data_IF_181867409577
#
_entry.id   IF_181867409577
#
_cell.length_a   1.000
_cell.length_b   1.000
_cell.length_c   1.000
_cell.angle_alpha   90.00
_cell.angle_beta   90.00
_cell.angle_gamma   90.00
#
_symmetry.space_group_name_H-M   'P 1'
#
loop_
_entity.id
_entity.type
_entity.pdbx_description
1 polymer ?
#
# COMPACT_ATOMS: atom_id res chain seq x y z
N UNK A 1 -14.90 27.20 -12.92
CA UNK A 1 -13.58 27.57 -12.94
C UNK A 1 -13.10 26.07 -13.23
N UNK A 2 -13.21 25.59 -14.12
CA UNK A 2 -12.34 24.13 -14.70
C UNK A 2 -10.72 24.55 -14.83
N UNK A 3 -10.12 24.15 -13.88
CA UNK A 3 -8.42 24.09 -14.60
C UNK A 3 -8.53 23.47 -15.25
N UNK A 4 -8.02 23.32 -16.11
CA UNK A 4 -7.21 22.19 -17.54
C UNK A 4 -6.68 21.27 -16.73
N UNK A 5 -6.90 20.12 -17.09
CA UNK A 5 -5.83 19.00 -16.38
C UNK A 5 -4.51 19.18 -17.69
N UNK A 6 -3.76 19.99 -17.12
CA UNK A 6 -2.48 19.51 -18.40
C UNK A 6 -1.47 18.88 -17.63
N UNK A 7 -1.27 17.67 -18.35
CA UNK A 7 -0.40 16.74 -17.74
C UNK A 7 -0.67 15.55 -16.60
N UNK A 8 -1.56 15.11 -16.73
CA UNK A 8 -1.73 13.96 -15.84
C UNK A 8 -0.35 12.79 -15.88
N UNK A 9 0.41 13.34 -15.35
CA UNK A 9 1.64 12.07 -15.38
C UNK A 9 1.26 10.80 -14.30
N UNK A 10 1.11 9.54 -15.13
CA UNK A 10 0.15 9.09 -14.89
C UNK A 10 0.63 8.17 -13.69
N UNK A 11 0.63 8.51 -12.70
CA UNK A 11 1.19 7.61 -11.70
C UNK A 11 0.88 6.06 -11.50
N UNK A 12 1.89 5.42 -11.48
CA UNK A 12 1.99 3.69 -11.78
C UNK A 12 1.49 3.45 -11.01
N UNK A 13 0.05 2.86 -10.11
CA UNK A 13 -0.62 2.45 -9.02
C UNK A 13 -0.85 1.49 -9.41
N UNK A 14 -1.42 0.26 -8.32
CA UNK A 14 -1.84 -0.87 -8.41
C UNK A 14 -3.15 -0.94 -6.88
N UNK A 15 -4.06 -1.98 -6.82
CA UNK A 15 -4.88 -2.05 -5.97
C UNK A 15 -4.86 -3.03 -5.43
N UNK A 16 -4.24 -3.80 -4.91
CA UNK A 16 -4.85 -5.39 -4.57
C UNK A 16 -6.19 -5.62 -3.76
N UNK A 17 -6.61 -6.72 -4.12
CA UNK A 17 -7.69 -7.09 -3.52
C UNK A 17 -7.62 -7.53 -1.98
N UNK A 18 -8.53 -7.13 -1.35
CA UNK A 18 -8.71 -7.33 0.35
C UNK A 18 -8.18 -8.34 0.70
N UNK A 19 -8.16 -9.91 -0.01
CA UNK A 19 -7.85 -10.98 0.22
C UNK A 19 -6.52 -11.22 0.41
N UNK A 20 -5.68 -10.26 -0.20
CA UNK A 20 -4.55 -10.51 -0.98
C UNK A 20 -3.56 -10.75 0.80
N UNK A 21 -3.77 -9.86 2.03
CA UNK A 21 -3.45 -9.70 3.08
C UNK A 21 -3.51 -11.06 3.54
N UNK A 22 -4.73 -10.84 3.83
CA UNK A 22 -5.03 -12.80 4.30
C UNK A 22 -3.95 -13.72 3.75
N UNK A 23 -4.14 -14.05 2.37
CA UNK A 23 -3.02 -14.71 1.37
C UNK A 23 -1.77 -14.81 2.23
N UNK A 24 -1.24 -13.49 2.28
CA UNK A 24 0.30 -13.14 2.91
C UNK A 24 0.44 -13.95 4.25
N UNK A 25 -0.38 -13.39 5.13
CA UNK A 25 -0.50 -14.12 6.59
C UNK A 25 -0.59 -15.77 6.32
N UNK A 26 -1.02 -16.15 5.52
CA UNK A 26 -0.95 -17.60 5.42
C UNK A 26 -0.44 -18.68 4.88
N UNK A 27 0.59 -17.72 4.26
CA UNK A 27 1.54 -18.36 3.51
C UNK A 27 1.09 -18.94 1.93
N UNK A 28 0.29 -18.35 1.40
CA UNK A 28 -0.55 -19.17 0.09
C UNK A 28 0.54 -18.80 -1.22
N UNK A 29 0.99 -20.14 -1.54
CA UNK A 29 1.71 -20.25 -2.70
C UNK A 29 1.11 -19.30 -3.82
N UNK A 30 -0.25 -19.19 -4.25
CA UNK A 30 -0.81 -18.13 -5.47
C UNK A 30 -0.25 -17.03 -4.88
N UNK A 31 0.07 -16.67 -3.53
CA UNK A 31 0.58 -15.09 -3.48
C UNK A 31 1.69 -14.43 -4.86
N UNK A 32 2.86 -15.69 -4.81
CA UNK A 32 3.68 -15.47 -5.96
C UNK A 32 3.36 -14.83 -7.60
N UNK A 33 1.95 -15.75 -7.88
CA UNK A 33 1.30 -15.68 -8.89
C UNK A 33 1.25 -13.89 -9.45
N UNK A 34 0.33 -13.77 -8.03
CA UNK A 34 -0.08 -12.61 -8.10
C UNK A 34 0.78 -11.16 -7.67
N UNK A 35 1.54 -11.42 -6.81
CA UNK A 35 3.38 -10.14 -7.25
C UNK A 35 3.40 -10.23 -8.84
N UNK A 36 3.37 -11.14 -9.77
CA UNK A 36 3.88 -10.64 -11.02
C UNK A 36 3.26 -10.16 -11.58
N UNK A 37 2.02 -10.63 -11.34
CA UNK A 37 0.80 -10.61 -12.31
C UNK A 37 0.61 -8.89 -12.50
N UNK A 38 0.05 -8.15 -10.83
CA UNK A 38 0.17 -7.13 -10.87
C UNK A 38 1.67 -6.15 -10.72
N UNK A 39 2.49 -6.96 -10.87
CA UNK A 39 3.92 -5.85 -10.85
C UNK A 39 4.09 -4.79 -9.79
N UNK A 40 3.98 -5.27 -8.52
CA UNK A 40 3.85 -4.45 -7.63
C UNK A 40 5.23 -3.77 -7.49
N UNK A 41 6.29 -4.56 -7.37
CA UNK A 41 7.82 -3.78 -7.61
C UNK A 41 8.01 -2.98 -8.52
N UNK A 42 7.48 -2.86 -9.61
CA UNK A 42 7.73 -1.67 -10.73
C UNK A 42 6.06 -0.18 -10.26
N UNK A 43 5.57 -0.79 -9.83
CA UNK A 43 4.56 0.73 -8.99
C UNK A 43 5.40 1.62 -8.12
N UNK A 44 4.76 2.88 -8.58
CA UNK A 44 5.19 3.66 -7.35
C UNK A 44 4.42 3.88 -6.14
N UNK A 45 3.20 3.54 -6.35
CA UNK A 45 2.35 3.30 -4.94
C UNK A 45 1.07 1.84 -5.67
N UNK A 46 1.03 1.09 -4.44
CA UNK A 46 0.42 -0.18 -4.06
C UNK A 46 -0.96 -0.03 -3.33
N UNK A 47 -1.73 -0.10 -3.49
CA UNK A 47 -3.08 0.26 -2.23
C UNK A 47 -3.04 -1.24 -1.51
N UNK A 48 -3.19 -1.93 -0.60
CA UNK A 48 -3.44 -2.86 0.15
C UNK A 48 -4.89 -2.61 1.16
N UNK A 49 -5.82 -2.50 0.50
CA UNK A 49 -7.38 -2.90 1.50
C UNK A 49 -6.95 -3.72 2.52
N UNK A 50 -7.40 -3.90 3.95
CA UNK A 50 -7.16 -5.24 4.62
C UNK A 50 -8.29 -4.80 5.62
N UNK A 51 -8.97 -6.14 5.28
CA UNK A 51 -10.01 -6.33 6.21
C UNK A 51 -9.91 -7.53 7.68
N UNK A 52 -10.07 -6.62 8.66
CA UNK A 52 -9.92 -7.87 9.90
C UNK A 52 -10.73 -7.83 11.03
N UNK A 53 -11.25 -8.51 11.13
CA UNK A 53 -12.63 -8.36 12.21
C UNK A 53 -14.14 -7.48 11.43
N UNK A 54 -14.01 -7.31 10.67
CA UNK A 54 -14.99 -6.79 9.73
C UNK A 54 -15.07 -5.24 9.73
N UNK A 55 -13.59 -4.95 10.17
CA UNK A 55 -12.65 -3.21 9.91
C UNK A 55 -12.17 -3.23 8.39
N UNK A 56 -11.91 -2.42 8.04
CA UNK A 56 -11.03 -1.80 7.26
C UNK A 56 -10.56 -0.88 7.36
N UNK A 57 -8.82 -1.56 6.93
CA UNK A 57 -7.97 -0.34 6.62
C UNK A 57 -7.06 -0.16 5.39
N UNK A 58 -6.38 0.59 5.00
CA UNK A 58 -5.76 0.49 4.30
C UNK A 58 -4.32 1.08 4.36
N UNK A 59 -3.70 -0.16 3.77
CA UNK A 59 -1.88 0.23 3.48
C UNK A 59 -1.66 0.50 2.31
N UNK A 60 -0.57 1.35 2.40
CA UNK A 60 -0.34 2.33 1.21
C UNK A 60 1.54 1.88 0.89
N UNK A 61 1.68 0.88 -0.20
CA UNK A 61 3.30 0.70 -0.16
C UNK A 61 3.83 1.88 -1.37
N UNK A 62 4.97 2.39 -0.76
CA UNK A 62 5.50 3.58 -1.80
C UNK A 62 7.06 2.94 -2.31
N UNK A 63 6.82 3.17 -3.55
CA UNK A 63 7.98 2.83 -4.02
C UNK A 63 8.90 1.42 -3.60
N UNK A 64 7.88 0.39 -3.46
CA UNK A 64 8.44 -0.71 -3.06
C UNK A 64 9.78 -1.72 -3.96
N UNK A 65 9.86 -1.44 -4.84
CA UNK A 65 11.04 -2.10 -5.71
C UNK A 65 12.66 -1.13 -5.52
N UNK A 66 12.29 0.13 -5.11
CA UNK A 66 13.37 0.85 -4.96
C UNK A 66 14.09 0.68 -3.47
N UNK A 67 12.84 0.72 -2.53
CA UNK A 67 13.35 0.30 -1.22
C UNK A 67 14.21 -0.98 -1.28
N UNK A 68 14.49 -1.85 -2.01
CA UNK A 68 15.26 -3.47 -1.81
C UNK A 68 16.91 -2.68 -1.98
N UNK A 69 17.09 -1.51 -2.82
CA UNK A 69 18.25 -1.76 -3.01
C UNK A 69 18.91 -0.87 -1.63
N UNK A 70 17.91 -0.37 -0.46
CA UNK A 70 18.62 0.65 0.37
C UNK A 70 18.14 -0.04 1.31
N UNK A 71 19.15 -0.25 2.69
CA UNK A 71 18.33 -0.61 4.22
C UNK A 71 17.26 -1.10 4.38
N UNK A 72 16.26 -2.06 3.77
CA UNK A 72 14.98 -1.99 3.19
C UNK A 72 14.55 -3.00 4.61
N UNK A 73 13.12 -3.08 4.87
CA UNK A 73 12.31 -3.52 5.78
C UNK A 73 12.31 -4.78 5.88
N UNK A 74 12.49 -5.75 7.23
CA UNK A 74 12.12 -7.11 6.79
C UNK A 74 11.02 -7.32 6.06
N UNK A 75 9.84 -6.74 6.14
CA UNK A 75 9.00 -6.81 5.60
C UNK A 75 9.03 -6.79 3.78
N UNK A 76 9.48 -5.98 3.33
CA UNK A 76 9.79 -5.71 1.72
C UNK A 76 11.27 -6.77 1.79
N UNK A 77 11.97 -7.20 2.40
CA UNK A 77 13.07 -8.57 2.06
C UNK A 77 12.24 -9.57 2.19
N UNK A 78 11.80 -9.73 3.13
CA UNK A 78 10.31 -11.28 3.34
C UNK A 78 9.68 -10.58 1.89
N UNK A 79 8.89 -10.17 1.36
CA UNK A 79 8.29 -9.87 0.36
C UNK A 79 9.00 -10.04 -0.63
N UNK A 80 10.27 -9.88 -1.39
CA UNK A 80 11.36 -10.31 -2.19
C UNK A 80 11.64 -11.72 -2.03
N UNK A 81 12.33 -12.06 -0.63
CA UNK A 81 13.17 -13.18 -0.99
C UNK A 81 12.20 -14.37 -0.58
N UNK A 82 10.90 -14.58 -0.15
CA UNK A 82 10.11 -15.55 0.07
C UNK A 82 9.66 -15.71 -1.43
N UNK A 83 10.67 -16.61 -2.52
CA UNK A 83 10.32 -17.46 -3.20
C UNK A 83 9.72 -18.49 -2.60
N UNK A 84 8.27 -18.78 -1.55
CA UNK A 84 7.53 -19.87 -1.76
C UNK A 84 8.06 -20.60 0.19
N UNK A 85 9.12 -19.75 0.69
CA UNK A 85 9.69 -20.62 2.40
C UNK A 85 9.31 -19.34 3.30
N UNK A 86 8.18 -18.83 3.54
CA UNK A 86 8.10 -18.20 5.01
C UNK A 86 8.32 -18.86 6.12
N UNK A 87 8.94 -18.57 6.84
CA UNK A 87 9.08 -18.78 8.31
C UNK A 87 8.68 -18.07 9.56
N UNK A 88 7.75 -18.16 10.22
CA UNK A 88 6.92 -17.81 11.82
C UNK A 88 7.36 -16.25 11.56
N UNK A 89 5.73 -15.40 11.25
CA UNK A 89 5.01 -14.55 12.25
C UNK A 89 5.63 -13.25 12.99
N UNK A 90 6.71 -13.31 11.74
CA UNK A 90 7.23 -11.85 12.60
C UNK A 90 7.22 -10.64 11.70
N UNK A 91 5.79 -9.88 12.03
CA UNK A 91 5.46 -8.12 12.57
C UNK A 91 5.98 -8.02 11.31
N UNK A 92 4.98 -7.32 10.57
CA UNK A 92 4.86 -5.79 9.86
C UNK A 92 5.35 -4.67 10.71
N UNK A 93 5.10 -4.83 12.25
CA UNK A 93 5.52 -3.61 13.01
C UNK A 93 6.61 -3.09 13.11
N UNK A 94 7.48 -4.05 12.08
CA UNK A 94 9.30 -3.43 11.75
C UNK A 94 9.45 -2.66 10.67
N UNK A 95 8.00 -2.25 9.89
CA UNK A 95 8.08 -1.20 8.77
C UNK A 95 7.51 0.19 10.05
N UNK A 96 8.28 1.24 9.54
CA UNK A 96 8.03 2.07 10.06
C UNK A 96 6.66 2.70 9.56
N UNK A 97 5.51 2.96 9.81
CA UNK A 97 4.24 2.87 9.39
C UNK A 97 4.54 4.17 9.87
N UNK A 98 3.72 5.46 8.45
CA UNK A 98 3.32 6.90 8.40
C UNK A 98 1.68 6.29 8.49
N UNK A 99 1.10 7.23 9.85
CA UNK A 99 0.01 7.54 10.35
C UNK A 99 -0.51 8.43 9.59
N UNK A 100 -0.61 9.08 8.69
CA UNK A 100 -1.67 10.32 8.59
C UNK A 100 -2.58 10.62 9.48
N UNK A 101 -2.74 12.02 9.46
CA UNK A 101 -4.39 12.67 10.00
C UNK A 101 -5.18 12.27 9.08
N UNK A 102 -6.19 12.18 8.81
CA UNK A 102 -7.46 11.83 8.23
C UNK A 102 -8.25 11.76 8.60
N UNK A 103 -9.56 12.06 7.32
CA UNK A 103 -10.61 12.30 8.30
C UNK A 103 -11.35 11.02 9.40
N UNK A 104 -11.69 11.07 10.10
CA UNK A 104 -12.35 9.99 10.95
C UNK A 104 -13.57 9.83 10.38
N UNK A 105 -14.11 8.47 10.28
CA UNK A 105 -15.14 7.85 10.35
C UNK A 105 -16.42 8.21 11.59
N UNK A 106 -17.55 7.96 11.37
CA UNK A 106 -18.14 8.77 12.63
C UNK A 106 -18.88 7.29 13.14
N UNK A 107 -18.99 5.94 12.26
CA UNK A 107 -19.72 4.71 12.86
C UNK A 107 -18.51 3.66 12.49
N UNK A 108 -19.38 2.56 13.01
CA UNK A 108 -18.67 1.36 12.36
C UNK A 108 -18.59 0.83 10.75
N UNK A 109 -19.51 1.51 10.15
CA UNK A 109 -20.03 0.95 9.28
C UNK A 109 -19.24 1.47 7.79
N UNK A 110 -19.30 2.93 7.62
CA UNK A 110 -18.67 3.25 6.49
C UNK A 110 -16.83 3.26 6.58
N UNK A 111 -16.46 2.67 7.41
CA UNK A 111 -14.98 2.02 6.99
C UNK A 111 -14.70 1.58 5.70
N UNK A 112 -15.63 0.83 4.87
CA UNK A 112 -15.74 0.60 3.36
C UNK A 112 -15.12 1.80 2.39
N UNK A 113 -16.29 2.84 2.82
CA UNK A 113 -16.36 3.80 1.82
C UNK A 113 -15.27 4.96 2.38
N UNK A 114 -14.62 4.61 3.34
CA UNK A 114 -13.25 5.60 4.01
C UNK A 114 -12.05 5.30 2.96
N UNK A 115 -12.23 3.95 2.84
CA UNK A 115 -11.17 3.16 1.91
C UNK A 115 -11.06 3.97 0.47
N UNK A 116 -12.01 3.80 -0.37
CA UNK A 116 -12.42 4.57 -1.07
C UNK A 116 -11.65 6.06 -1.09
N UNK A 117 -12.35 6.52 -0.34
CA UNK A 117 -12.13 8.44 -0.16
C UNK A 117 -10.67 8.11 0.28
N UNK A 118 -9.85 7.77 0.81
CA UNK A 118 -8.73 7.23 1.12
C UNK A 118 -7.76 7.46 -0.03
N UNK A 119 -8.01 6.58 -1.09
CA UNK A 119 -7.62 6.27 -1.89
C UNK A 119 -7.28 7.44 -3.14
N UNK A 120 -8.95 8.21 -3.03
CA UNK A 120 -8.80 9.44 -4.04
C UNK A 120 -8.01 10.58 -3.20
N UNK A 121 -8.35 10.93 -2.05
CA UNK A 121 -7.69 12.00 -1.58
C UNK A 121 -6.00 11.82 -1.86
N UNK A 122 -5.64 10.50 -1.58
CA UNK A 122 -4.05 10.13 -1.68
C UNK A 122 -3.80 10.88 -3.09
N UNK A 123 -4.44 10.18 -3.97
CA UNK A 123 -4.12 10.08 -5.55
C UNK A 123 -4.22 11.49 -5.87
N UNK A 124 -4.96 12.29 -5.64
CA UNK A 124 -5.17 14.15 -5.72
C UNK A 124 -3.89 14.79 -5.59
N UNK A 125 -3.12 14.14 -4.59
CA UNK A 125 -2.09 14.99 -3.94
C UNK A 125 -0.95 14.02 -3.57
N UNK A 126 -0.44 13.10 -4.47
CA UNK A 126 0.98 12.00 -4.51
C UNK A 126 1.71 12.67 -5.11
N UNK A 127 2.65 13.08 -4.62
CA UNK A 127 3.55 13.38 -5.42
C UNK A 127 4.43 12.24 -6.49
N UNK A 128 5.01 12.35 -7.58
CA UNK A 128 5.26 11.59 -9.07
C UNK A 128 6.95 10.90 -8.49
N UNK A 129 7.57 11.64 -7.72
CA UNK A 129 8.01 10.83 -6.36
C UNK A 129 8.40 10.91 -5.43
N UNK A 130 7.53 9.60 -4.64
CA UNK A 130 7.71 9.98 -2.77
C UNK A 130 9.47 9.98 -2.60
N UNK A 131 9.20 10.89 -1.37
CA UNK A 131 10.39 11.15 -0.52
C UNK A 131 9.78 11.03 0.98
N UNK A 132 10.74 10.72 1.38
CA UNK A 132 10.36 10.57 2.90
C UNK A 132 10.11 11.89 3.51
N UNK A 133 10.96 12.77 3.21
CA UNK A 133 11.32 13.98 3.67
C UNK A 133 10.17 15.20 3.55
N UNK A 134 9.22 14.80 2.22
CA UNK A 134 8.49 15.43 1.62
C UNK A 134 6.90 15.46 2.06
N UNK A 135 6.68 13.95 2.40
CA UNK A 135 5.32 13.56 3.68
C UNK A 135 4.82 13.82 4.22
N UNK A 136 5.71 15.26 5.05
CA UNK A 136 5.05 15.87 6.37
C UNK A 136 3.82 17.04 5.75
N UNK A 137 3.17 16.47 4.28
CA UNK A 137 1.90 17.40 3.60
C UNK A 137 1.21 16.76 3.33
N UNK A 138 0.91 15.40 3.34
CA UNK A 138 -0.06 14.42 3.34
C UNK A 138 -1.01 14.43 4.61
N UNK A 139 -1.27 15.73 5.18
CA UNK A 139 -1.96 16.78 6.24
C UNK A 139 -3.55 17.78 5.39
#
# INVERSE_FOLDING_TARGET
MLRTLGEERLLDVTILDCFWYHMYLNGSPKLMEWIKEKGIFSKTYTFVPIVDWGHWNLLILCNLGKSFNNNCSPFVKDLYHTQGKMASSRRIGSIPLLLPKVPQQRDGEECGVFILYYIYLFLKSAPATFSFTSYSYFI
#
